data_IF_729364559099
#
_entry.id   IF_729364559099
#
_cell.length_a   1.000
_cell.length_b   1.000
_cell.length_c   1.000
_cell.angle_alpha   90.00
_cell.angle_beta   90.00
_cell.angle_gamma   90.00
#
_symmetry.space_group_name_H-M   'P 1'
#
loop_
_entity.id
_entity.type
_entity.pdbx_description
1 polymer ?
#
# COMPACT_ATOMS: atom_id res chain seq x y z
N UNK A 1 18.36 -24.56 -5.77
CA UNK A 1 17.05 -24.57 -7.02
C UNK A 1 16.61 -23.39 -7.56
N UNK A 2 16.62 -22.82 -8.95
CA UNK A 2 15.91 -21.66 -9.29
C UNK A 2 15.07 -21.23 -8.55
N UNK A 3 14.66 -20.38 -7.58
CA UNK A 3 12.50 -20.22 -7.34
C UNK A 3 11.80 -19.90 -8.56
N UNK A 4 10.95 -21.02 -9.09
CA UNK A 4 10.08 -20.51 -9.85
C UNK A 4 9.02 -19.88 -9.37
N UNK A 5 8.22 -19.03 -10.13
CA UNK A 5 6.87 -18.43 -10.10
C UNK A 5 5.59 -19.89 -9.59
N UNK A 6 4.75 -19.27 -9.55
CA UNK A 6 3.43 -20.47 -9.48
C UNK A 6 2.94 -20.88 -10.42
N UNK A 7 3.70 -20.29 -11.89
CA UNK A 7 3.34 -20.62 -13.39
C UNK A 7 4.41 -21.78 -14.00
N UNK A 8 5.56 -21.83 -12.67
CA UNK A 8 6.90 -22.75 -13.05
C UNK A 8 7.49 -22.33 -13.92
N UNK A 9 7.67 -20.77 -14.55
CA UNK A 9 8.55 -20.15 -15.33
C UNK A 9 9.26 -19.28 -14.11
N UNK A 10 10.83 -18.84 -14.11
CA UNK A 10 11.76 -18.38 -13.45
C UNK A 10 11.33 -17.10 -13.74
N UNK A 11 11.67 -16.38 -12.01
CA UNK A 11 11.59 -15.51 -11.42
C UNK A 11 12.97 -14.49 -12.25
N UNK A 12 12.12 -13.27 -12.62
CA UNK A 12 13.25 -12.21 -13.26
C UNK A 12 13.64 -11.36 -12.20
N UNK A 13 15.08 -10.92 -11.87
CA UNK A 13 15.45 -9.88 -11.05
C UNK A 13 14.19 -8.61 -11.57
N UNK A 14 14.30 -7.73 -10.80
CA UNK A 14 12.90 -6.59 -10.43
C UNK A 14 13.93 -5.95 -9.58
N UNK A 15 14.17 -4.70 -10.07
CA UNK A 15 13.89 -3.40 -9.45
C UNK A 15 12.22 -2.81 -8.57
N UNK A 16 12.43 -2.72 -7.32
CA UNK A 16 11.56 -2.48 -6.40
C UNK A 16 11.27 -0.88 -5.63
N UNK A 17 10.28 -0.27 -6.16
CA UNK A 17 10.23 1.00 -5.79
C UNK A 17 9.24 0.66 -4.69
N UNK A 18 9.38 0.70 -3.47
CA UNK A 18 8.88 0.66 -1.84
C UNK A 18 8.47 2.00 -1.22
N UNK A 19 7.26 2.85 -1.06
CA UNK A 19 7.05 3.57 -0.79
C UNK A 19 6.25 3.89 0.34
N UNK A 20 6.74 4.59 1.94
CA UNK A 20 6.88 4.04 2.81
C UNK A 20 7.05 2.56 3.37
N UNK A 21 8.63 2.06 2.83
CA UNK A 21 9.14 0.81 3.06
C UNK A 21 9.81 1.10 4.16
N UNK A 22 10.19 2.13 5.22
CA UNK A 22 10.46 2.02 6.47
C UNK A 22 9.15 1.96 7.47
N UNK A 23 8.13 1.98 7.00
CA UNK A 23 6.78 1.73 7.40
C UNK A 23 6.75 -0.08 7.98
N UNK A 24 5.85 -0.11 9.19
CA UNK A 24 5.74 -1.35 9.63
C UNK A 24 5.56 -2.91 8.37
N UNK A 25 4.95 -2.32 7.94
CA UNK A 25 4.73 -3.53 6.50
C UNK A 25 6.15 -3.45 5.97
N UNK A 26 6.31 -2.40 5.22
CA UNK A 26 7.74 -1.76 4.87
C UNK A 26 8.68 -2.56 5.01
N UNK A 27 9.22 -2.26 6.26
CA UNK A 27 10.52 -3.06 7.16
C UNK A 27 10.44 -4.94 6.46
N UNK A 28 9.18 -5.68 7.33
CA UNK A 28 9.24 -6.66 7.21
C UNK A 28 9.41 -7.23 5.23
N UNK A 29 8.63 -6.54 4.92
CA UNK A 29 8.90 -6.48 3.56
C UNK A 29 10.31 -6.60 2.60
N UNK A 30 10.68 -5.52 3.24
CA UNK A 30 12.03 -5.65 2.90
C UNK A 30 13.19 -6.79 3.78
N UNK A 31 12.76 -7.35 4.36
CA UNK A 31 13.23 -8.12 5.18
C UNK A 31 13.56 -9.27 4.44
N UNK A 32 12.04 -9.93 3.67
CA UNK A 32 11.91 -11.04 3.01
C UNK A 32 12.24 -10.81 1.46
N UNK A 33 12.23 -9.55 0.95
CA UNK A 33 12.69 -9.15 -0.03
C UNK A 33 14.45 -9.81 -0.23
N UNK A 34 15.14 -9.32 1.01
CA UNK A 34 16.83 -8.98 1.23
C UNK A 34 17.18 -10.25 1.08
N UNK A 35 16.06 -11.22 1.80
CA UNK A 35 16.95 -12.39 2.81
C UNK A 35 16.37 -13.86 1.65
N UNK A 36 15.10 -13.76 0.92
CA UNK A 36 14.80 -15.01 0.12
C UNK A 36 14.62 -14.30 -1.06
N UNK A 37 15.25 -13.47 -1.83
CA UNK A 37 14.88 -13.31 -3.14
C UNK A 37 15.94 -12.23 -3.98
N UNK A 38 16.35 -12.68 -5.11
CA UNK A 38 17.37 -11.55 -5.74
C UNK A 38 17.12 -10.24 -6.01
N UNK A 39 16.02 -9.77 -6.00
CA UNK A 39 15.53 -8.47 -6.24
C UNK A 39 16.31 -7.58 -5.56
N UNK A 40 16.30 -6.10 -6.20
CA UNK A 40 16.64 -4.53 -5.37
C UNK A 40 15.57 -4.05 -5.18
N UNK A 41 15.73 -3.55 -3.48
CA UNK A 41 14.95 -2.98 -2.78
C UNK A 41 15.26 -1.19 -3.31
N UNK A 42 14.84 -0.49 -4.03
CA UNK A 42 14.68 1.04 -3.40
C UNK A 42 13.77 1.59 -2.63
N UNK A 43 13.86 1.80 -1.46
CA UNK A 43 13.20 2.00 -0.23
C UNK A 43 13.15 3.67 -0.04
N UNK A 44 12.00 4.12 -0.29
CA UNK A 44 11.94 5.58 0.25
C UNK A 44 10.60 5.50 1.31
N UNK A 45 11.14 6.39 2.12
CA UNK A 45 10.31 6.82 3.38
C UNK A 45 10.85 7.93 4.50
N UNK A 46 10.23 8.43 5.10
CA UNK A 46 10.78 9.80 5.70
C UNK A 46 11.49 9.53 6.68
N UNK A 47 11.94 7.77 7.03
CA UNK A 47 12.58 7.61 8.19
C UNK A 47 12.99 5.91 7.87
N UNK A 48 14.26 5.80 8.32
CA UNK A 48 14.83 4.60 8.11
C UNK A 48 14.70 3.72 9.31
N UNK A 49 14.64 4.28 11.08
CA UNK A 49 14.89 3.67 11.84
C UNK A 49 14.22 2.08 11.65
N UNK A 50 13.40 1.35 11.30
CA UNK A 50 12.71 -0.03 11.28
C UNK A 50 13.52 -0.94 10.19
N UNK A 51 14.72 -0.03 9.45
CA UNK A 51 15.34 -1.18 8.53
C UNK A 51 16.92 -0.33 8.69
N UNK A 52 17.18 0.16 9.51
CA UNK A 52 18.97 0.63 9.45
C UNK A 52 19.36 -0.47 9.44
N UNK A 53 18.74 -2.07 9.71
CA UNK A 53 19.98 -3.02 10.51
C UNK A 53 19.72 -3.78 8.93
N UNK A 54 19.46 -3.52 7.90
CA UNK A 54 19.43 -3.58 6.43
C UNK A 54 20.28 -2.68 5.74
N UNK A 55 19.88 -1.89 6.09
CA UNK A 55 21.30 -0.77 5.78
C UNK A 55 22.82 -0.85 5.65
N UNK A 56 23.22 -1.56 6.39
CA UNK A 56 24.51 -1.97 6.36
C UNK A 56 25.50 -2.32 5.44
N UNK A 57 26.50 -2.00 5.19
CA UNK A 57 27.56 -1.99 3.76
C UNK A 57 28.29 -3.32 3.70
N UNK A 58 28.43 -3.59 5.11
CA UNK A 58 29.07 -5.17 5.13
C UNK A 58 28.04 -6.09 4.90
N UNK A 59 26.81 -6.03 4.96
CA UNK A 59 25.78 -7.15 4.80
C UNK A 59 25.63 -7.50 3.11
N UNK A 60 25.76 -9.16 3.06
CA UNK A 60 25.43 -9.41 1.40
C UNK A 60 24.76 -8.75 0.26
N UNK A 61 23.87 -8.44 1.06
CA UNK A 61 22.84 -7.57 0.15
C UNK A 61 23.01 -6.42 0.05
N UNK A 62 24.10 -5.83 0.52
CA UNK A 62 24.24 -4.18 0.54
C UNK A 62 24.25 -3.69 -0.63
N UNK A 63 24.11 -4.19 -1.73
CA UNK A 63 24.06 -4.05 -3.15
C UNK A 63 22.80 -3.77 -3.79
N UNK A 64 21.78 -4.88 -2.94
CA UNK A 64 20.29 -4.27 -3.90
C UNK A 64 19.37 -3.78 -2.43
N UNK A 65 19.63 -2.98 -2.16
CA UNK A 65 18.98 -1.93 -0.80
C UNK A 65 19.71 -0.71 -0.52
N UNK A 66 18.66 0.06 -1.41
CA UNK A 66 19.09 1.68 -1.02
C UNK A 66 18.20 2.06 -0.37
N UNK A 67 18.11 3.35 -0.07
CA UNK A 67 17.10 3.70 0.75
C UNK A 67 17.34 5.39 0.68
N UNK A 68 15.70 5.83 0.56
CA UNK A 68 15.70 7.42 -0.26
C UNK A 68 15.13 8.19 0.58
N UNK A 69 15.24 9.08 1.23
CA UNK A 69 15.05 9.98 2.64
C UNK A 69 13.94 10.88 2.17
N UNK A 70 12.91 10.32 2.11
CA UNK A 70 11.49 11.65 0.95
C UNK A 70 9.96 11.51 1.45
N UNK A 71 9.56 12.77 1.04
CA UNK A 71 8.29 12.68 1.59
C UNK A 71 7.55 12.90 0.25
N UNK A 72 6.91 11.99 0.11
CA UNK A 72 6.12 11.96 -0.99
C UNK A 72 5.09 13.63 -1.25
N UNK A 73 4.77 13.66 -0.60
CA UNK A 73 3.84 15.15 -1.36
C UNK A 73 4.33 15.89 -2.07
N UNK A 74 5.82 16.17 -2.11
CA UNK A 74 6.44 17.64 -2.55
C UNK A 74 7.56 17.25 -3.69
N UNK A 75 8.63 15.84 -3.67
CA UNK A 75 9.22 15.54 -4.18
C UNK A 75 10.06 15.32 -5.58
N UNK A 76 10.20 15.82 -6.37
CA UNK A 76 10.49 15.77 -7.68
C UNK A 76 11.56 14.59 -8.15
N UNK A 77 12.00 13.94 -7.21
CA UNK A 77 12.92 12.30 -7.43
C UNK A 77 11.92 10.98 -7.62
N UNK A 78 10.93 11.65 -6.99
CA UNK A 78 9.66 10.81 -6.85
C UNK A 78 9.30 9.82 -8.21
N UNK A 79 8.74 10.59 -9.12
CA UNK A 79 9.09 10.24 -10.24
C UNK A 79 10.23 9.12 -11.12
N UNK A 80 11.06 10.13 -11.15
CA UNK A 80 12.67 9.36 -11.29
C UNK A 80 12.67 8.33 -10.50
N UNK A 81 12.55 7.87 -9.34
CA UNK A 81 12.74 6.22 -8.38
C UNK A 81 11.79 5.81 -9.31
N UNK A 82 10.39 5.84 -9.39
CA UNK A 82 9.07 4.89 -9.82
C UNK A 82 9.75 4.64 -11.72
N UNK A 83 10.28 5.14 -12.33
CA UNK A 83 10.55 5.29 -13.77
C UNK A 83 11.59 4.43 -13.80
N UNK A 84 12.54 4.34 -13.28
CA UNK A 84 13.71 3.53 -12.77
C UNK A 84 13.38 2.05 -11.98
N UNK A 85 12.56 1.67 -11.39
CA UNK A 85 11.95 0.49 -10.93
C UNK A 85 10.98 -0.34 -12.05
N UNK A 86 11.12 -1.57 -12.06
CA UNK A 86 10.02 -2.27 -12.65
C UNK A 86 8.57 -2.79 -11.71
N UNK A 87 8.43 -2.15 -10.19
CA UNK A 87 7.49 -2.57 -9.59
C UNK A 87 7.60 -1.55 -8.94
N UNK A 88 6.10 -0.98 -8.93
CA UNK A 88 6.19 -0.01 -7.49
C UNK A 88 5.14 -0.46 -6.11
N UNK A 89 5.24 -0.35 -5.01
CA UNK A 89 4.60 -0.75 -4.28
C UNK A 89 4.39 0.59 -3.09
N UNK A 90 2.85 0.60 -3.06
CA UNK A 90 2.58 1.87 -2.35
C UNK A 90 2.28 1.37 -0.84
N UNK A 91 2.74 1.78 0.12
CA UNK A 91 2.51 1.80 1.67
C UNK A 91 2.09 3.00 2.30
N UNK A 92 2.69 3.81 1.58
CA UNK A 92 2.55 5.00 2.71
C UNK A 92 0.92 5.97 2.99
N UNK A 93 0.99 5.56 3.58
CA UNK A 93 -0.81 6.03 4.59
C UNK A 93 -0.61 6.79 5.89
N UNK A 94 -1.90 7.38 6.22
CA UNK A 94 -1.81 7.74 7.59
C UNK A 94 -3.08 6.53 8.02
N UNK A 95 -2.40 5.17 8.78
CA UNK A 95 -3.16 4.27 8.92
C UNK A 95 -3.89 4.07 10.74
N UNK A 96 -3.51 4.78 11.91
CA UNK A 96 -4.24 4.59 13.16
C UNK A 96 -5.70 5.42 12.85
N UNK A 97 -6.41 4.14 13.41
CA UNK A 97 -7.60 4.81 13.76
C UNK A 97 -8.12 5.85 14.46
N UNK A 98 -7.00 6.21 15.58
CA UNK A 98 -7.24 7.32 16.42
C UNK A 98 -7.27 9.20 15.72
N UNK A 99 -6.53 8.68 14.27
CA UNK A 99 -6.40 10.11 13.40
C UNK A 99 -7.16 10.08 12.91
N UNK A 100 -8.27 9.23 12.15
CA UNK A 100 -9.30 9.24 11.08
C UNK A 100 -10.48 10.12 11.53
N UNK A 101 -10.60 10.35 12.97
CA UNK A 101 -11.77 11.47 13.18
C UNK A 101 -11.47 12.63 14.12
N UNK A 102 -9.60 12.61 14.42
CA UNK A 102 -9.41 13.91 15.01
C UNK A 102 -8.19 14.78 13.87
N UNK A 103 -7.71 14.24 12.91
CA UNK A 103 -6.98 14.47 11.63
C UNK A 103 -7.94 14.37 10.39
N UNK A 104 -9.14 14.29 10.32
CA UNK A 104 -9.83 13.83 8.93
C UNK A 104 -9.30 14.86 7.79
N UNK A 105 -8.89 15.82 7.86
CA UNK A 105 -8.31 15.77 6.35
C UNK A 105 -6.75 15.69 5.76
N UNK A 106 -5.95 15.72 7.21
CA UNK A 106 -4.47 15.06 6.65
C UNK A 106 -4.86 13.78 6.38
N UNK A 107 -5.81 12.71 7.32
CA UNK A 107 -6.27 11.41 6.49
C UNK A 107 -6.68 11.53 5.40
N UNK A 108 -7.49 11.92 4.70
CA UNK A 108 -7.86 12.39 3.54
C UNK A 108 -6.87 12.27 2.41
N UNK A 109 -6.16 13.39 2.54
CA UNK A 109 -4.95 13.57 1.61
C UNK A 109 -3.95 12.55 1.93
N UNK A 110 -3.26 12.21 3.07
CA UNK A 110 -2.48 11.17 2.45
C UNK A 110 -2.68 9.52 2.08
N UNK A 111 -4.08 9.56 1.94
CA UNK A 111 -4.67 8.31 1.84
C UNK A 111 -4.90 8.45 0.47
N UNK A 112 -5.84 9.52 -0.07
CA UNK A 112 -5.76 9.58 -1.46
C UNK A 112 -5.14 10.92 -2.36
N UNK A 113 -5.20 12.03 -2.03
CA UNK A 113 -4.50 12.89 -2.77
C UNK A 113 -3.11 13.00 -3.03
N UNK A 114 -2.45 12.65 -1.97
CA UNK A 114 -0.61 12.15 -2.07
C UNK A 114 -0.29 11.08 -2.60
N UNK A 115 -1.76 10.12 -2.76
CA UNK A 115 -1.20 8.89 -3.73
C UNK A 115 -1.57 8.82 -5.18
N UNK A 116 -2.05 9.98 -5.57
CA UNK A 116 -2.34 10.35 -6.83
C UNK A 116 -1.44 10.61 -7.88
N UNK A 117 -0.14 11.27 -7.47
CA UNK A 117 1.56 11.54 -8.39
C UNK A 117 1.73 9.92 -8.16
N UNK A 118 1.83 9.26 -7.19
CA UNK A 118 2.26 7.86 -7.23
C UNK A 118 1.40 6.81 -8.63
N UNK A 119 0.46 7.22 -8.79
CA UNK A 119 -0.45 6.35 -9.65
C UNK A 119 -0.41 7.07 -11.15
N UNK A 120 -0.16 8.14 -10.99
CA UNK A 120 0.18 9.10 -12.05
C UNK A 120 1.23 8.44 -13.01
N UNK A 121 2.77 8.15 -12.15
CA UNK A 121 3.90 8.31 -12.56
C UNK A 121 4.11 6.75 -12.64
N UNK A 122 3.46 5.73 -12.33
CA UNK A 122 3.36 4.88 -12.98
C UNK A 122 2.23 4.37 -14.03
N UNK A 123 1.18 5.12 -14.06
CA UNK A 123 0.88 5.03 -15.11
C UNK A 123 1.07 5.30 -16.70
N UNK A 124 1.68 6.62 -16.24
CA UNK A 124 2.75 7.41 -17.54
C UNK A 124 3.73 6.35 -17.99
N UNK A 125 4.33 5.96 -16.98
CA UNK A 125 5.61 5.76 -17.39
C UNK A 125 5.38 3.76 -17.68
N UNK A 126 4.21 3.20 -17.59
CA UNK A 126 3.50 1.77 -18.09
C UNK A 126 4.60 1.04 -16.61
N UNK A 127 4.15 1.49 -15.57
CA UNK A 127 4.31 0.51 -14.02
C UNK A 127 4.02 -0.03 -13.75
N UNK A 128 4.28 -1.62 -13.32
CA UNK A 128 3.09 -2.58 -12.36
C UNK A 128 3.34 -1.41 -11.19
N UNK A 129 1.72 -1.46 -10.53
CA UNK A 129 1.62 -0.91 -9.71
C UNK A 129 0.83 -1.93 -8.40
N UNK A 130 1.47 -1.88 -7.36
CA UNK A 130 0.73 -2.61 -5.94
C UNK A 130 0.66 -1.58 -5.11
N UNK A 131 -0.75 -1.38 -4.99
CA UNK A 131 -1.12 -0.26 -3.81
C UNK A 131 -1.81 -1.22 -2.56
N UNK A 132 -1.73 -0.55 -1.44
CA UNK A 132 -1.91 -1.53 0.06
C UNK A 132 -3.45 -0.26 0.34
N UNK A 133 -4.68 -0.92 -0.08
CA UNK A 133 -5.40 -0.55 1.04
C UNK A 133 -5.65 -1.27 2.13
N UNK A 134 -7.30 -1.61 2.66
CA UNK A 134 -7.75 -1.73 3.36
C UNK A 134 -9.35 -2.60 3.71
N UNK A 135 -9.18 -3.51 4.98
CA UNK A 135 -10.69 -4.09 4.77
C UNK A 135 -11.13 -2.85 5.11
N UNK A 136 -10.95 -1.81 5.78
CA UNK A 136 -12.13 -0.99 6.22
C UNK A 136 -13.07 -0.60 4.84
N UNK A 137 -12.77 -1.07 3.52
CA UNK A 137 -13.70 -0.20 2.71
C UNK A 137 -14.87 -1.05 2.46
N UNK A 138 -14.44 -2.28 3.00
CA UNK A 138 -15.92 -2.84 3.24
C UNK A 138 -16.62 -2.10 4.55
N UNK A 139 -16.30 -1.73 5.15
CA UNK A 139 -16.90 -0.90 6.56
C UNK A 139 -17.53 -1.93 7.30
N UNK A 140 -19.11 -1.57 7.41
CA UNK A 140 -19.71 -2.45 7.75
C UNK A 140 -20.43 -3.65 7.17
N UNK A 141 -20.78 -4.53 8.38
CA UNK A 141 -21.24 -6.11 7.29
C UNK A 141 -22.55 -5.58 7.06
N UNK A 142 -23.69 -5.83 5.88
CA UNK A 142 -24.81 -5.96 6.08
C UNK A 142 -25.81 -6.17 7.35
N UNK A 143 -24.81 -7.55 7.71
CA UNK A 143 -25.98 -8.34 8.96
C UNK A 143 -26.08 -7.08 10.19
N UNK A 144 -25.18 -6.44 10.35
CA UNK A 144 -25.39 -5.16 11.48
C UNK A 144 -26.55 -4.59 11.29
N UNK A 145 -27.33 -4.44 9.77
CA UNK A 145 -28.57 -3.58 10.08
C UNK A 145 -29.55 -4.45 10.35
N UNK A 146 -29.19 -5.95 10.61
CA UNK A 146 -30.45 -6.98 10.58
C UNK A 146 -30.81 -7.13 11.86
N UNK A 147 -32.27 -7.41 12.68
CA UNK A 147 -32.01 -7.97 13.40
C UNK A 147 -31.39 -9.38 13.89
N UNK A 148 -31.25 -9.65 15.00
CA UNK A 148 -29.75 -10.76 15.90
C UNK A 148 -30.30 -11.88 15.22
N UNK A 149 -31.41 -12.80 14.56
CA UNK A 149 -31.71 -13.79 14.62
C UNK A 149 -31.09 -14.16 12.74
N UNK A 150 -30.65 -12.76 12.11
CA UNK A 150 -30.13 -13.27 11.09
C UNK A 150 -28.76 -13.00 10.72
N UNK A 151 -28.21 -12.62 11.57
CA UNK A 151 -26.52 -12.17 11.74
C UNK A 151 -25.73 -13.16 11.80
N UNK A 152 -26.29 -14.62 11.69
CA UNK A 152 -25.40 -15.91 11.92
C UNK A 152 -25.34 -16.27 10.37
N UNK A 153 -26.05 -15.90 9.36
CA UNK A 153 -25.74 -16.43 8.17
C UNK A 153 -24.71 -15.86 7.45
N UNK A 154 -23.68 -16.82 6.98
CA UNK A 154 -22.27 -15.96 6.67
C UNK A 154 -22.33 -15.11 5.15
N UNK A 155 -23.81 -15.50 4.42
CA UNK A 155 -24.28 -14.10 3.23
C UNK A 155 -24.04 -12.90 3.69
N UNK A 156 -24.12 -12.76 4.86
CA UNK A 156 -24.24 -11.38 5.64
C UNK A 156 -23.33 -10.41 6.25
N UNK A 157 -22.08 -11.44 6.33
CA UNK A 157 -20.98 -10.68 7.00
C UNK A 157 -19.72 -11.10 6.36
N UNK A 158 -19.34 -12.20 5.27
CA UNK A 158 -18.60 -12.75 4.59
C UNK A 158 -18.47 -11.42 3.65
N UNK A 159 -16.91 -11.00 3.41
CA UNK A 159 -16.37 -9.88 2.55
C UNK A 159 -15.72 -10.68 1.10
N UNK A 160 -16.96 -10.67 -0.05
CA UNK A 160 -15.79 -10.55 -1.14
C UNK A 160 -15.76 -9.79 -1.84
N UNK A 161 -14.78 -9.47 -2.60
CA UNK A 161 -13.35 -8.39 -3.29
C UNK A 161 -14.27 -7.72 -4.49
N UNK A 162 -14.85 -8.60 -4.93
CA UNK A 162 -15.50 -8.31 -6.60
C UNK A 162 -17.09 -8.32 -6.23
N UNK A 163 -17.82 -9.15 -5.13
CA UNK A 163 -19.49 -8.64 -5.07
C UNK A 163 -19.73 -7.81 -3.53
N UNK A 164 -19.18 -7.30 -2.67
CA UNK A 164 -19.63 -7.17 -1.39
C UNK A 164 -19.43 -5.55 -1.03
N UNK A 165 -20.46 -5.33 -0.87
CA UNK A 165 -20.51 -3.19 -0.90
C UNK A 165 -19.52 -3.11 0.13
N UNK A 166 -19.56 -1.76 -0.09
CA UNK A 166 -19.28 -0.56 0.79
C UNK A 166 -19.92 0.25 1.33
N UNK A 167 -20.19 -0.53 2.75
CA UNK A 167 -20.86 0.31 3.85
C UNK A 167 -20.39 1.20 4.65
N UNK A 168 -20.66 2.76 4.70
CA UNK A 168 -19.95 3.49 5.80
C UNK A 168 -21.26 3.98 6.39
N UNK A 169 -20.76 4.67 7.65
CA UNK A 169 -21.95 5.65 8.39
C UNK A 169 -21.73 7.10 7.71
N UNK A 170 -22.44 7.88 8.15
CA UNK A 170 -23.09 9.03 8.06
C UNK A 170 -22.08 10.17 8.04
N UNK A 171 -21.83 10.91 7.43
CA UNK A 171 -20.73 11.65 7.41
C UNK A 171 -20.07 12.85 8.34
N UNK A 172 -21.07 12.89 9.53
CA UNK A 172 -20.82 12.94 10.99
C UNK A 172 -19.91 12.23 11.56
N UNK A 173 -20.13 10.96 11.10
CA UNK A 173 -18.98 9.90 11.65
C UNK A 173 -17.61 9.93 10.94
N UNK A 174 -16.71 10.82 10.94
CA UNK A 174 -15.71 11.20 10.35
C UNK A 174 -14.28 10.29 10.62
N UNK A 175 -14.78 8.91 11.08
CA UNK A 175 -14.07 7.87 11.46
C UNK A 175 -13.84 7.25 9.88
N UNK A 176 -14.97 7.68 9.22
CA UNK A 176 -14.96 7.27 7.56
C UNK A 176 -13.90 7.86 6.74
N UNK A 177 -13.46 8.70 7.16
CA UNK A 177 -12.63 9.69 6.59
C UNK A 177 -11.78 9.03 5.78
N UNK A 178 -10.72 7.66 6.38
CA UNK A 178 -10.33 6.95 6.31
C UNK A 178 -10.50 5.98 5.04
N UNK A 179 -11.84 5.13 5.40
CA UNK A 179 -11.96 3.99 4.63
C UNK A 179 -12.60 4.78 3.15
N UNK A 180 -13.08 6.01 3.45
CA UNK A 180 -13.74 6.62 2.36
C UNK A 180 -12.31 7.11 0.70
N UNK A 181 -11.32 8.00 1.47
CA UNK A 181 -9.96 7.55 0.73
C UNK A 181 -9.38 6.70 0.60
N UNK A 182 -9.19 5.64 1.06
CA UNK A 182 -9.10 4.37 -0.10
C UNK A 182 -10.15 3.78 -0.65
N UNK A 183 -11.25 3.97 -0.61
CA UNK A 183 -12.19 3.36 -1.59
C UNK A 183 -11.72 3.97 -2.67
N UNK A 184 -12.12 5.84 -2.55
CA UNK A 184 -11.95 6.54 -3.83
C UNK A 184 -10.37 6.35 -4.40
N UNK A 185 -8.90 6.23 -3.89
CA UNK A 185 -7.42 5.50 -4.04
C UNK A 185 -7.88 4.23 -5.49
N UNK A 186 -8.52 3.19 -4.86
CA UNK A 186 -9.16 1.65 -5.25
C UNK A 186 -9.27 2.01 -6.75
N UNK A 187 -10.83 2.96 -6.60
CA UNK A 187 -11.97 3.28 -7.69
C UNK A 187 -10.86 3.95 -8.96
N UNK A 188 -9.72 4.75 -8.50
CA UNK A 188 -8.94 5.52 -9.43
C UNK A 188 -8.51 4.83 -10.22
N UNK A 189 -7.22 3.85 -9.30
CA UNK A 189 -6.43 2.62 -9.82
C UNK A 189 -7.27 1.69 -10.37
N UNK A 190 -8.17 1.25 -10.33
CA UNK A 190 -9.19 0.66 -11.36
C UNK A 190 -9.74 1.16 -12.34
N UNK A 191 -9.54 2.24 -12.78
CA UNK A 191 -9.79 3.28 -13.83
C UNK A 191 -9.07 3.57 -14.65
N UNK A 192 -7.28 3.76 -14.31
CA UNK A 192 -6.45 3.68 -14.84
C UNK A 192 -5.49 2.50 -15.65
N UNK A 193 -6.58 1.59 -15.80
CA UNK A 193 -6.24 0.54 -16.73
C UNK A 193 -6.47 0.31 -18.05
#
# INVERSE_FOLDING_TARGET
MARLNLDGKSIPMMSICMIGGGGFIGSHLCEKLVAETNHKAVVVDVSSEKIDHLLDRSLPWAHRIEFHQLNIKSDSRLETLIKSSDLTINLAAICTPADYNTRPLETIYSNFVDSIPVIKYCTENKKRLIHFSTCEIYGKTIGSFLPEEFRKDPKYFILKEDESPCIFGPISKQRWSYACAKQMTDRLIYGTR
#
